data_IF_691078179136
#
_entry.id   IF_691078179136
#
_cell.length_a   1.000
_cell.length_b   1.000
_cell.length_c   1.000
_cell.angle_alpha   90.00
_cell.angle_beta   90.00
_cell.angle_gamma   90.00
#
_symmetry.space_group_name_H-M   'P 1'
#
loop_
_entity.id
_entity.type
_entity.pdbx_description
1 polymer ?
#
# COMPACT_ATOMS: atom_id res chain seq x y z
N UNK A 1 1.89 -39.27 6.59
CA UNK A 1 2.51 -37.90 6.71
C UNK A 1 2.40 -37.38 4.92
N UNK A 2 1.87 -35.60 5.58
CA UNK A 2 1.82 -34.77 4.55
C UNK A 2 2.29 -33.58 5.28
N UNK A 3 3.26 -33.13 4.83
CA UNK A 3 4.24 -31.94 5.50
C UNK A 3 3.31 -30.99 4.58
N UNK A 4 2.53 -29.91 4.48
CA UNK A 4 2.51 -28.84 4.01
C UNK A 4 3.92 -28.03 4.10
N UNK A 5 4.01 -28.54 2.70
CA UNK A 5 5.65 -27.53 2.04
C UNK A 5 5.25 -26.45 2.29
N UNK A 6 5.49 -25.30 3.56
CA UNK A 6 5.91 -23.47 3.74
C UNK A 6 5.93 -23.11 2.91
N UNK A 7 6.77 -23.57 1.40
CA UNK A 7 7.31 -22.68 0.55
C UNK A 7 5.88 -22.56 -0.60
N UNK A 8 5.05 -23.45 -0.77
CA UNK A 8 4.18 -23.60 -1.35
C UNK A 8 2.95 -22.52 -1.14
N UNK A 9 2.61 -22.58 0.29
CA UNK A 9 1.31 -21.76 0.58
C UNK A 9 1.91 -20.33 0.97
N UNK A 10 2.87 -20.22 1.13
CA UNK A 10 3.21 -18.68 1.51
C UNK A 10 2.89 -17.77 0.37
N UNK A 11 4.00 -18.09 -0.88
CA UNK A 11 3.51 -17.19 -2.13
C UNK A 11 2.21 -17.00 -2.58
N UNK A 12 1.13 -18.21 -2.33
CA UNK A 12 -0.22 -17.95 -2.47
C UNK A 12 -0.75 -16.95 -1.42
N UNK A 13 -0.21 -16.77 0.20
CA UNK A 13 -0.27 -16.28 0.92
C UNK A 13 -0.05 -14.78 0.65
N UNK A 14 1.45 -14.38 -0.14
CA UNK A 14 1.38 -13.52 0.18
C UNK A 14 1.08 -12.39 -1.13
N UNK A 15 0.52 -13.25 -2.19
CA UNK A 15 -0.57 -12.96 -3.29
C UNK A 15 -1.25 -12.19 -3.32
N UNK A 16 -2.05 -13.09 -2.01
CA UNK A 16 -3.85 -12.59 -1.51
C UNK A 16 -3.40 -11.27 -0.58
N UNK A 17 -2.18 -11.90 0.28
CA UNK A 17 -2.53 -10.97 1.26
C UNK A 17 -2.09 -9.33 0.07
N UNK A 18 -1.51 -8.88 -0.55
CA UNK A 18 -0.96 -8.15 -1.60
C UNK A 18 -2.10 -7.62 -2.55
N UNK A 19 -3.23 -8.70 -3.05
CA UNK A 19 -4.01 -8.52 -3.52
C UNK A 19 -5.40 -7.56 -2.41
N UNK A 20 -5.33 -7.99 -0.90
CA UNK A 20 -6.52 -7.55 -0.39
C UNK A 20 -5.88 -6.25 0.08
N UNK A 21 -4.63 -6.04 0.57
CA UNK A 21 -4.04 -4.64 1.18
C UNK A 21 -4.26 -3.64 -0.16
N UNK A 22 -4.40 -4.12 -1.38
CA UNK A 22 -4.62 -3.31 -2.55
C UNK A 22 -6.55 -2.95 -2.76
N UNK A 23 -7.40 -3.91 -2.81
CA UNK A 23 -7.93 -3.89 -2.37
C UNK A 23 -9.18 -2.52 -0.91
N UNK A 24 -7.95 -2.90 -0.08
CA UNK A 24 -8.39 -2.18 1.08
C UNK A 24 -7.81 -0.61 0.40
N UNK A 25 -6.57 -0.79 0.62
CA UNK A 25 -6.36 0.79 -0.58
C UNK A 25 -7.63 1.56 -1.44
N UNK A 26 -8.24 1.24 -2.03
CA UNK A 26 -8.82 1.21 -3.06
C UNK A 26 -10.07 1.90 -2.56
N UNK A 27 -10.68 1.03 -1.73
CA UNK A 27 -11.26 1.38 -0.36
C UNK A 27 -11.61 2.88 0.28
N UNK A 28 -10.22 2.50 1.40
CA UNK A 28 -9.57 3.83 2.28
C UNK A 28 -9.70 4.69 1.08
N UNK A 29 -8.95 5.37 0.59
CA UNK A 29 -8.81 6.42 -0.80
C UNK A 29 -10.40 6.57 -1.37
N UNK A 30 -10.87 5.87 -1.64
CA UNK A 30 -12.26 6.21 -2.44
C UNK A 30 -13.61 6.62 -0.62
N UNK A 31 -13.28 6.37 0.19
CA UNK A 31 -14.18 6.48 1.74
C UNK A 31 -12.75 8.40 1.90
N UNK A 32 -11.93 8.13 2.14
CA UNK A 32 -11.34 9.40 2.00
C UNK A 32 -11.65 10.55 1.64
N UNK A 33 -11.70 10.27 0.05
CA UNK A 33 -12.09 11.34 -0.82
C UNK A 33 -13.91 11.60 -0.83
N UNK A 34 -14.41 11.15 -0.57
CA UNK A 34 -15.53 11.54 -0.01
C UNK A 34 -15.89 11.86 1.53
N UNK A 35 -14.73 11.69 2.44
CA UNK A 35 -15.12 11.69 3.79
C UNK A 35 -16.27 12.73 4.51
N UNK A 36 -16.13 14.15 3.54
CA UNK A 36 -16.82 15.41 3.88
C UNK A 36 -18.01 15.32 4.18
N UNK A 37 -18.50 14.15 2.82
CA UNK A 37 -19.81 14.24 2.35
C UNK A 37 -20.55 13.03 3.01
N UNK A 38 -19.99 12.09 3.88
CA UNK A 38 -20.79 10.85 4.42
C UNK A 38 -21.15 11.25 5.85
N UNK A 39 -22.39 10.51 5.91
CA UNK A 39 -22.99 10.51 7.59
C UNK A 39 -22.51 9.66 8.27
N UNK A 40 -22.45 9.75 9.69
CA UNK A 40 -22.24 9.53 10.84
C UNK A 40 -21.81 7.72 10.26
N UNK A 41 -22.53 7.11 10.00
CA UNK A 41 -22.82 5.48 9.79
C UNK A 41 -21.72 5.04 9.15
N UNK A 42 -21.66 5.28 8.15
CA UNK A 42 -20.70 5.18 6.81
C UNK A 42 -19.18 5.35 7.27
N UNK A 43 -19.24 6.50 7.85
CA UNK A 43 -17.66 6.76 8.39
C UNK A 43 -17.44 5.76 9.77
N UNK A 44 -18.67 5.16 10.82
CA UNK A 44 -18.35 4.77 11.76
C UNK A 44 -17.99 2.80 11.10
N UNK A 45 -18.33 2.53 9.58
CA UNK A 45 -18.25 1.30 9.12
C UNK A 45 -16.99 1.42 8.95
N UNK A 46 -16.61 2.49 7.90
CA UNK A 46 -15.07 2.32 7.21
C UNK A 46 -14.17 2.70 8.17
N UNK A 47 -14.14 2.81 9.40
CA UNK A 47 -12.47 3.35 10.25
C UNK A 47 -12.14 1.71 10.28
N UNK A 48 -12.68 0.43 11.01
CA UNK A 48 -12.17 -0.37 10.81
C UNK A 48 -11.32 -1.14 10.02
N UNK A 49 -12.18 -0.54 8.70
CA UNK A 49 -11.31 -1.20 7.55
C UNK A 49 -9.84 -0.05 6.82
N UNK A 50 -10.18 0.92 7.47
CA UNK A 50 -8.72 2.13 7.47
C UNK A 50 -7.99 1.59 8.61
N UNK A 51 -8.04 1.50 9.62
CA UNK A 51 -6.99 0.43 10.50
C UNK A 51 -6.34 -0.61 10.24
N UNK A 52 -7.16 -1.75 9.55
CA UNK A 52 -6.53 -3.09 8.70
C UNK A 52 -5.68 -2.20 7.72
N UNK A 53 -6.30 -1.13 6.52
CA UNK A 53 -5.16 -1.05 6.44
C UNK A 53 -3.90 -0.65 6.24
N UNK A 54 -4.17 0.29 7.40
CA UNK A 54 -2.81 0.85 7.35
C UNK A 54 -1.65 -0.13 8.40
N UNK A 55 -2.18 -1.14 9.05
CA UNK A 55 -1.27 -2.43 9.87
C UNK A 55 -1.31 -2.57 8.61
N UNK A 56 -2.10 -3.38 7.53
CA UNK A 56 -1.59 -4.08 6.02
C UNK A 56 0.00 -3.04 5.42
N UNK A 57 -0.55 -1.43 5.63
CA UNK A 57 0.69 -0.48 4.88
C UNK A 57 2.06 -1.04 5.90
N UNK A 58 1.92 -1.13 7.18
CA UNK A 58 3.50 -1.25 7.96
C UNK A 58 4.04 -2.95 7.44
N UNK A 59 3.38 -4.02 7.43
CA UNK A 59 3.66 -4.85 7.08
C UNK A 59 4.02 -4.80 5.66
N UNK A 60 3.65 -4.54 4.62
CA UNK A 60 3.89 -4.43 3.47
C UNK A 60 5.18 -3.56 3.28
N UNK A 61 5.46 -2.62 3.78
CA UNK A 61 6.63 -2.04 4.21
C UNK A 61 7.99 -2.56 4.87
N UNK A 62 7.59 -3.50 5.53
CA UNK A 62 8.53 -3.95 6.40
C UNK A 62 9.16 -5.44 5.38
N UNK A 63 8.37 -6.20 4.97
CA UNK A 63 9.26 -6.97 4.14
C UNK A 63 8.71 -7.26 2.85
N UNK A 64 7.50 -7.09 2.20
CA UNK A 64 7.19 -6.60 0.87
C UNK A 64 8.51 -5.71 0.35
N UNK A 65 8.19 -4.38 0.32
CA UNK A 65 9.17 -3.30 0.41
C UNK A 65 10.47 -3.34 0.35
N UNK A 66 10.95 -4.30 1.48
CA UNK A 66 12.51 -4.05 1.63
C UNK A 66 12.98 -5.05 0.71
N UNK A 67 12.23 -5.99 0.89
CA UNK A 67 12.88 -7.04 -0.89
C UNK A 67 12.53 -6.14 -1.82
N UNK A 68 11.79 -5.38 -2.85
CA UNK A 68 11.34 -4.67 -3.68
C UNK A 68 12.71 -3.94 -3.83
N UNK A 69 12.93 -3.02 -2.80
CA UNK A 69 13.48 -1.32 -3.11
C UNK A 69 14.85 -1.95 -2.42
N UNK A 70 15.32 -3.16 -2.10
CA UNK A 70 16.73 -3.72 -1.52
C UNK A 70 17.37 -2.95 -0.65
N UNK A 71 16.30 -2.32 0.64
CA UNK A 71 16.47 -0.88 1.10
C UNK A 71 15.85 -1.27 2.52
N UNK A 72 16.27 -0.79 3.89
CA UNK A 72 15.67 -1.30 5.08
C UNK A 72 14.45 0.29 5.19
N UNK A 73 13.41 -0.36 5.85
CA UNK A 73 12.28 0.77 5.95
C UNK A 73 12.98 1.92 7.18
N UNK A 74 12.96 2.98 6.35
CA UNK A 74 13.39 4.13 7.40
C UNK A 74 11.78 4.74 8.06
N UNK A 75 10.79 5.01 7.23
CA UNK A 75 9.83 4.99 7.53
C UNK A 75 8.38 3.79 7.93
N UNK A 76 7.58 4.27 8.84
CA UNK A 76 6.91 3.34 8.91
C UNK A 76 5.66 2.64 7.92
N UNK A 77 5.08 3.36 6.97
CA UNK A 77 4.41 3.13 5.99
C UNK A 77 4.87 3.20 4.69
N UNK A 78 5.01 2.05 3.59
CA UNK A 78 4.79 1.80 2.55
C UNK A 78 4.93 3.07 1.71
N UNK A 79 3.98 3.70 2.01
CA UNK A 79 3.09 4.84 1.11
C UNK A 79 3.88 6.19 1.47
N UNK A 80 4.80 6.57 2.71
CA UNK A 80 5.55 7.38 2.99
C UNK A 80 7.09 6.96 1.92
N UNK A 81 6.79 5.74 2.01
CA UNK A 81 8.47 5.28 1.72
C UNK A 81 8.58 5.32 0.10
N UNK A 82 7.31 5.35 -0.46
CA UNK A 82 7.52 5.63 -2.23
C UNK A 82 7.81 7.29 -2.16
N UNK A 83 7.46 8.28 -1.35
CA UNK A 83 7.02 9.59 -1.65
C UNK A 83 8.68 9.82 -1.48
N UNK A 84 9.35 9.46 -0.57
CA UNK A 84 10.75 9.04 -0.52
C UNK A 84 12.00 9.32 -1.83
N UNK A 85 11.48 8.02 -2.58
CA UNK A 85 11.71 7.00 -3.40
C UNK A 85 11.14 8.21 -4.73
N UNK A 86 10.34 8.59 -4.95
CA UNK A 86 9.67 9.71 -5.94
C UNK A 86 10.21 11.03 -5.82
N UNK A 87 10.76 11.47 -4.47
CA UNK A 87 11.62 12.77 -4.25
C UNK A 87 12.77 12.52 -4.77
N UNK A 88 13.41 11.39 -5.16
CA UNK A 88 14.94 11.41 -5.40
C UNK A 88 15.16 11.72 -6.96
N UNK A 89 13.81 11.64 -8.07
CA UNK A 89 13.88 12.14 -9.40
C UNK A 89 15.00 11.26 -10.08
N UNK A 90 15.72 10.25 -10.02
CA UNK A 90 16.06 9.66 -10.55
C UNK A 90 16.65 7.77 -10.17
N UNK A 91 16.97 7.65 -10.69
CA UNK A 91 17.29 5.90 -10.32
C UNK A 91 16.21 5.24 -10.32
N UNK A 92 17.04 3.53 -10.36
CA UNK A 92 15.81 2.62 -10.49
C UNK A 92 14.75 2.32 -9.47
N UNK A 93 15.22 2.63 -7.91
CA UNK A 93 13.90 2.64 -7.35
C UNK A 93 13.12 4.00 -7.55
N UNK A 94 13.65 5.24 -7.48
CA UNK A 94 12.70 5.95 -7.91
C UNK A 94 11.57 5.56 -9.66
N UNK A 95 12.29 4.81 -10.18
CA UNK A 95 11.55 4.17 -11.64
C UNK A 95 10.67 3.21 -10.98
N UNK A 96 10.73 2.60 -10.42
CA UNK A 96 9.64 1.34 -9.54
C UNK A 96 8.42 2.17 -8.80
N UNK A 97 9.18 3.52 -7.87
CA UNK A 97 8.11 3.79 -7.16
C UNK A 97 7.36 4.66 -7.79
N UNK A 98 7.99 5.47 -8.80
CA UNK A 98 6.68 5.64 -9.86
C UNK A 98 5.90 5.24 -10.60
N UNK A 99 6.18 3.81 -10.85
CA UNK A 99 5.40 2.94 -11.75
C UNK A 99 4.03 2.47 -11.07
N UNK A 100 4.78 2.17 -9.73
CA UNK A 100 3.52 1.43 -8.95
C UNK A 100 2.46 2.86 -8.25
N UNK A 101 3.60 4.03 -8.07
CA UNK A 101 2.31 5.11 -8.25
C UNK A 101 1.50 5.59 -9.06
N UNK A 102 2.13 5.78 -10.28
CA UNK A 102 1.31 5.86 -11.76
C UNK A 102 0.05 4.97 -12.23
N UNK A 103 0.31 3.78 -11.87
CA UNK A 103 -0.60 2.42 -12.36
C UNK A 103 -0.98 1.73 -11.45
N UNK A 104 -1.19 2.20 -10.16
CA UNK A 104 -1.84 1.40 -8.70
C UNK A 104 -2.52 2.57 -8.03
N UNK A 105 -1.49 3.42 -7.62
CA UNK A 105 -2.16 4.14 -6.73
C UNK A 105 -2.94 5.56 -6.94
N UNK A 106 -2.14 6.05 -7.68
CA UNK A 106 -2.63 7.82 -8.46
C UNK A 106 -4.05 7.23 -8.74
N UNK A 107 -4.63 6.44 -9.94
CA UNK A 107 -5.61 6.32 -10.24
C UNK A 107 -7.05 6.52 -9.70
N UNK A 108 -6.74 5.57 -7.92
CA UNK A 108 -7.77 5.92 -6.92
C UNK A 108 -7.34 6.84 -6.09
N UNK A 109 -6.25 7.75 -5.86
CA UNK A 109 -5.99 8.91 -4.80
C UNK A 109 -6.07 10.44 -5.71
N UNK A 110 -7.56 10.75 -5.06
CA UNK A 110 -7.69 12.14 -4.87
C UNK A 110 -6.41 12.80 -4.67
N UNK A 111 -5.72 14.15 -5.18
CA UNK A 111 -4.69 15.12 -4.39
C UNK A 111 -3.47 14.69 -4.48
N UNK A 112 -3.48 13.30 -5.14
CA UNK A 112 -1.94 12.54 -4.81
C UNK A 112 -0.97 12.90 -3.71
N UNK A 113 -0.18 11.72 -3.52
CA UNK A 113 0.89 11.37 -2.76
C UNK A 113 2.47 11.30 -3.52
N UNK A 114 1.72 10.63 -4.63
CA UNK A 114 3.29 10.50 -5.24
C UNK A 114 3.30 11.46 -6.79
N UNK A 115 2.76 12.62 -7.01
CA UNK A 115 3.15 13.94 -7.74
C UNK A 115 4.95 14.36 -7.58
N UNK A 116 5.26 14.21 -9.08
CA UNK A 116 6.72 14.64 -9.40
C UNK A 116 6.45 16.07 -8.69
N UNK A 117 7.39 16.84 -8.06
CA UNK A 117 7.08 18.25 -8.00
C UNK A 117 7.76 18.62 -9.26
#
# INVERSE_FOLDING_TARGET
MHFPTLIDSGLVDWTIYTYVFYLLFVVTMTAKAAWANLSIVPRVLLVPAALVAVLMDVIFNLIPATLIFLDLPRELLFTKRLDRYEAQGAGWRYTVARWLCQNLLDPFQQGGHCTPQ
#
